data_IF_521603835144
#
_entry.id   IF_521603835144
#
_cell.length_a   1.000
_cell.length_b   1.000
_cell.length_c   1.000
_cell.angle_alpha   90.00
_cell.angle_beta   90.00
_cell.angle_gamma   90.00
#
_symmetry.space_group_name_H-M   'P 1'
#
loop_
_entity.id
_entity.type
_entity.pdbx_description
1 polymer ?
#
# COMPACT_ATOMS: atom_id res chain seq x y z
N UNK A 1 -10.39 -14.34 0.64
CA UNK A 1 -10.13 -15.21 -0.54
C UNK A 1 -10.36 -16.88 -0.46
N UNK A 2 -10.01 -16.71 1.14
CA UNK A 2 -9.94 -18.42 1.67
C UNK A 2 -11.39 -19.03 1.55
N UNK A 3 -11.69 -18.20 2.15
CA UNK A 3 -13.32 -18.52 2.17
C UNK A 3 -14.47 -18.61 1.35
N UNK A 4 -14.34 -17.34 0.03
CA UNK A 4 -15.29 -16.99 -0.81
C UNK A 4 -14.99 -17.82 -2.21
N UNK A 5 -15.87 -18.61 -2.54
CA UNK A 5 -15.70 -19.45 -3.71
C UNK A 5 -16.87 -18.45 -4.75
N UNK A 6 -15.55 -19.65 -6.03
CA UNK A 6 -16.59 -19.54 -7.00
C UNK A 6 -15.98 -20.37 -8.05
N UNK A 7 -17.15 -20.48 -9.00
CA UNK A 7 -17.27 -21.64 -10.15
C UNK A 7 -17.08 -23.00 -9.60
N UNK A 8 -16.98 -23.48 -8.29
CA UNK A 8 -16.67 -24.25 -7.54
C UNK A 8 -15.32 -24.50 -6.84
N UNK A 9 -14.50 -23.94 -6.19
CA UNK A 9 -13.22 -23.54 -5.40
C UNK A 9 -13.63 -22.47 -4.98
N UNK A 10 -11.84 -22.27 -3.82
CA UNK A 10 -12.07 -20.95 -3.20
C UNK A 10 -11.18 -20.21 -4.05
N UNK A 11 -11.48 -18.94 -4.25
CA UNK A 11 -11.01 -17.48 -4.78
C UNK A 11 -9.34 -17.89 -4.60
N UNK A 12 -8.77 -18.22 -3.98
CA UNK A 12 -7.71 -18.58 -3.49
C UNK A 12 -6.36 -19.60 -4.43
N UNK A 13 -7.45 -20.23 -4.81
CA UNK A 13 -7.18 -21.34 -5.32
C UNK A 13 -7.16 -20.78 -7.20
N UNK A 14 -7.53 -19.84 -7.44
CA UNK A 14 -7.04 -19.32 -8.79
C UNK A 14 -6.08 -18.76 -8.63
N UNK A 15 -5.32 -19.70 -10.14
CA UNK A 15 -4.15 -18.33 -10.67
C UNK A 15 -3.70 -17.66 -10.45
N UNK A 16 -4.39 -16.39 -11.26
CA UNK A 16 -4.31 -15.15 -11.21
C UNK A 16 -4.20 -14.28 -9.37
N UNK A 17 -5.63 -15.32 -8.72
CA UNK A 17 -5.52 -14.45 -7.49
C UNK A 17 -3.84 -15.06 -6.89
N UNK A 18 -3.70 -15.88 -6.71
CA UNK A 18 -2.15 -16.29 -6.44
C UNK A 18 -1.10 -15.62 -6.87
N UNK A 19 -1.27 -15.10 -8.03
CA UNK A 19 -0.21 -14.12 -8.90
C UNK A 19 -0.42 -12.69 -7.94
N UNK A 20 -1.47 -12.22 -7.85
CA UNK A 20 -1.62 -10.66 -7.33
C UNK A 20 -1.59 -10.76 -6.28
N UNK A 21 -1.85 -11.65 -5.30
CA UNK A 21 -1.93 -11.61 -3.80
C UNK A 21 0.01 -12.06 -3.54
N UNK A 22 0.32 -13.08 -4.38
CA UNK A 22 1.66 -12.85 -4.46
C UNK A 22 2.51 -11.15 -4.61
N UNK A 23 2.64 -10.65 -5.49
CA UNK A 23 3.05 -9.39 -5.98
C UNK A 23 2.82 -8.36 -4.80
N UNK A 24 1.70 -8.46 -4.16
CA UNK A 24 1.05 -7.57 -2.91
C UNK A 24 1.97 -7.51 -1.63
N UNK A 25 2.49 -9.10 -1.59
CA UNK A 25 3.17 -9.70 -0.34
C UNK A 25 4.88 -9.17 -0.47
N UNK A 26 5.40 -9.37 -2.36
CA UNK A 26 6.39 -8.70 -1.83
C UNK A 26 6.63 -7.27 -2.04
N UNK A 27 5.54 -7.01 -2.56
CA UNK A 27 5.55 -5.21 -2.71
C UNK A 27 5.35 -4.43 -1.18
N UNK A 28 5.01 -5.28 -0.28
CA UNK A 28 4.84 -4.54 1.20
C UNK A 28 5.57 -5.35 1.88
N UNK A 29 6.06 -6.78 1.83
CA UNK A 29 7.35 -6.29 2.57
C UNK A 29 8.67 -5.92 1.79
N UNK A 30 8.68 -5.18 0.44
CA UNK A 30 10.04 -4.26 0.26
C UNK A 30 9.87 -2.50 1.17
N UNK A 31 8.19 -2.38 1.09
CA UNK A 31 8.32 -1.57 1.77
C UNK A 31 7.99 -1.32 3.08
N UNK A 32 7.70 -2.35 4.25
CA UNK A 32 8.06 -2.70 5.29
C UNK A 32 9.62 -2.38 5.64
N UNK A 33 10.46 -3.55 5.13
CA UNK A 33 11.76 -3.24 5.14
C UNK A 33 12.24 -1.66 4.83
N UNK A 34 11.70 -0.97 4.08
CA UNK A 34 12.36 0.39 3.95
C UNK A 34 11.75 1.25 4.83
N UNK A 35 10.50 1.26 5.34
CA UNK A 35 9.70 1.62 6.64
C UNK A 35 10.70 1.44 8.21
N UNK A 36 11.22 0.10 8.29
CA UNK A 36 12.07 -0.11 9.30
C UNK A 36 13.22 0.63 8.92
N UNK A 37 14.29 0.67 7.96
CA UNK A 37 15.04 1.97 7.85
C UNK A 37 15.15 3.27 8.54
N UNK A 38 13.68 3.43 7.53
CA UNK A 38 13.28 5.31 7.91
C UNK A 38 13.52 5.10 9.41
N UNK A 39 12.38 4.27 10.42
CA UNK A 39 12.44 4.20 11.77
C UNK A 39 13.81 4.33 12.26
N UNK A 40 14.50 3.15 12.09
CA UNK A 40 15.93 3.08 12.63
C UNK A 40 16.98 4.42 12.55
N UNK A 41 17.16 5.45 11.35
CA UNK A 41 17.55 6.42 11.07
C UNK A 41 16.73 7.79 11.92
N UNK A 42 15.59 7.36 12.19
CA UNK A 42 14.92 8.86 13.02
C UNK A 42 15.03 8.38 14.54
N UNK A 43 15.40 7.02 14.85
CA UNK A 43 16.05 7.10 16.05
C UNK A 43 17.24 7.60 16.84
N UNK A 44 18.21 7.33 15.65
CA UNK A 44 19.14 7.71 15.56
C UNK A 44 19.58 9.11 15.56
N UNK A 45 18.55 9.66 14.75
CA UNK A 45 18.43 11.34 14.69
C UNK A 45 19.64 11.70 13.34
N UNK A 46 19.43 10.99 12.33
CA UNK A 46 19.91 10.55 11.28
C UNK A 46 19.15 10.89 9.59
N UNK A 47 18.05 10.57 10.21
CA UNK A 47 16.65 10.37 8.85
C UNK A 47 16.67 12.09 8.02
N UNK A 48 16.95 11.75 6.75
CA UNK A 48 17.15 12.93 6.25
C UNK A 48 15.75 13.26 5.50
N UNK A 49 14.97 14.82 5.23
CA UNK A 49 13.89 14.88 4.25
C UNK A 49 13.88 14.44 3.08
N UNK A 50 14.78 14.15 2.53
CA UNK A 50 14.95 13.55 1.55
C UNK A 50 14.16 11.93 1.26
N UNK A 51 15.06 11.34 2.32
CA UNK A 51 14.56 10.27 2.84
C UNK A 51 13.21 10.13 3.41
N UNK A 52 12.76 10.51 4.23
CA UNK A 52 11.45 10.56 4.93
C UNK A 52 10.23 11.26 4.06
N UNK A 53 10.73 11.65 2.77
CA UNK A 53 9.75 12.05 1.45
C UNK A 53 9.58 10.85 1.11
N UNK A 54 10.92 10.23 0.53
CA UNK A 54 10.70 9.18 -0.35
C UNK A 54 9.57 8.12 0.22
N UNK A 55 9.64 7.93 1.56
CA UNK A 55 8.89 7.08 2.24
C UNK A 55 7.91 7.65 2.22
N UNK A 56 6.86 8.72 2.66
CA UNK A 56 5.67 8.97 2.50
C UNK A 56 5.19 9.15 1.28
N UNK A 57 5.91 9.31 0.03
CA UNK A 57 5.19 9.28 -1.56
C UNK A 57 4.99 7.65 -2.11
N UNK A 58 6.39 7.06 -1.88
CA UNK A 58 6.12 5.89 -2.50
C UNK A 58 5.11 5.21 -1.55
N UNK A 59 5.40 4.87 -0.30
CA UNK A 59 3.98 4.16 0.56
C UNK A 59 2.97 4.21 0.80
N UNK A 60 2.59 5.59 0.04
CA UNK A 60 1.04 5.94 0.34
C UNK A 60 0.88 5.23 -1.03
N UNK A 61 1.50 5.60 -1.98
CA UNK A 61 1.12 5.42 -3.70
C UNK A 61 0.97 3.40 -3.87
N UNK A 62 1.95 3.12 -2.85
CA UNK A 62 1.78 1.85 -2.80
C UNK A 62 0.56 0.67 -2.18
N UNK A 63 -0.01 1.66 -0.77
CA UNK A 63 -1.09 1.62 -0.43
C UNK A 63 -2.16 1.45 -0.89
N UNK A 64 -1.82 2.62 -1.72
CA UNK A 64 -3.70 2.55 -2.50
C UNK A 64 -3.57 1.86 -3.60
N UNK A 65 -2.56 1.20 -4.27
CA UNK A 65 -2.20 0.04 -5.45
C UNK A 65 -2.70 -0.82 -4.34
N UNK A 66 -2.31 -1.38 -3.67
CA UNK A 66 -2.38 -2.91 -2.68
C UNK A 66 -3.59 -2.75 -2.27
N UNK A 67 -4.28 -2.03 -1.72
CA UNK A 67 -5.94 -1.91 -1.20
C UNK A 67 -6.76 -1.79 -2.20
N UNK A 68 -6.62 -1.31 -3.47
CA UNK A 68 -7.12 -1.52 -4.64
C UNK A 68 -7.21 -2.79 -4.94
N UNK A 69 -6.23 -2.81 -5.26
CA UNK A 69 -5.68 -4.80 -6.11
C UNK A 69 -6.68 -5.65 -4.90
N UNK A 70 -6.35 -5.52 -3.89
CA UNK A 70 -6.87 -6.20 -2.90
C UNK A 70 -8.73 -6.11 -2.72
N UNK A 71 -9.23 -5.27 -3.05
CA UNK A 71 -10.50 -4.81 -3.06
C UNK A 71 -11.30 -5.79 -4.20
N UNK A 72 -10.42 -5.75 -5.35
CA UNK A 72 -10.80 -6.55 -6.50
C UNK A 72 -11.28 -7.82 -6.00
N UNK A 73 -10.14 -8.66 -5.45
CA UNK A 73 -10.57 -10.03 -5.35
C UNK A 73 -11.22 -9.85 -3.86
N UNK A 74 -12.09 -8.96 -3.44
CA UNK A 74 -13.42 -9.13 -2.88
C UNK A 74 -14.51 -9.17 -3.22
N UNK A 75 -14.71 -9.00 -4.51
CA UNK A 75 -15.76 -8.39 -5.65
C UNK A 75 -16.98 -8.12 -5.28
N UNK A 76 -18.19 -7.69 -5.47
CA UNK A 76 -19.07 -6.69 -4.66
C UNK A 76 -18.75 -6.82 -3.35
N UNK A 77 -18.31 -7.68 -2.45
CA UNK A 77 -18.32 -7.32 -0.91
C UNK A 77 -17.64 -6.35 -0.45
N UNK A 78 -16.22 -6.25 -1.72
CA UNK A 78 -15.54 -4.70 -1.88
C UNK A 78 -15.52 -3.46 -1.49
N UNK A 79 -17.17 -3.15 -2.19
CA UNK A 79 -18.03 -2.20 -2.00
C UNK A 79 -18.68 -2.20 -0.72
N UNK A 80 -18.66 -2.96 0.04
CA UNK A 80 -19.69 -3.02 0.81
C UNK A 80 -19.07 -2.32 2.33
N UNK A 81 -19.81 -1.09 3.09
CA UNK A 81 -18.80 -0.84 3.87
C UNK A 81 -18.89 -1.62 5.48
N UNK A 82 -19.44 -2.54 5.37
CA UNK A 82 -19.37 -3.88 6.09
C UNK A 82 -18.00 -4.22 6.76
N UNK A 83 -17.07 -4.41 5.33
CA UNK A 83 -15.78 -5.35 5.07
C UNK A 83 -15.31 -4.27 5.27
N UNK A 84 -14.03 -4.60 6.19
CA UNK A 84 -12.73 -3.25 6.32
C UNK A 84 -11.70 -2.59 4.85
N UNK A 85 -11.90 -3.79 4.08
CA UNK A 85 -11.42 -3.35 2.69
C UNK A 85 -11.88 -2.20 2.23
N UNK A 86 -13.39 -2.07 2.17
CA UNK A 86 -14.33 -0.99 1.53
C UNK A 86 -13.30 0.81 2.58
N UNK A 87 -13.44 0.00 3.79
CA UNK A 87 -12.94 1.43 4.41
C UNK A 87 -11.55 2.14 4.35
N UNK A 88 -10.47 0.78 4.12
CA UNK A 88 -8.97 1.20 3.84
C UNK A 88 -9.44 1.87 2.51
N UNK A 89 -9.92 1.27 1.32
CA UNK A 89 -9.83 1.89 0.19
C UNK A 89 -10.30 3.60 0.22
N UNK A 90 -11.42 3.75 1.17
CA UNK A 90 -12.17 5.27 1.22
C UNK A 90 -11.05 6.06 1.45
N UNK A 91 -10.47 5.65 2.76
CA UNK A 91 -9.69 6.26 3.89
C UNK A 91 -8.15 6.70 3.36
N UNK A 92 -7.53 5.14 2.77
CA UNK A 92 -6.51 5.37 2.20
C UNK A 92 -5.83 6.42 0.98
N UNK A 93 -6.75 7.19 -0.22
CA UNK A 93 -6.70 7.83 -0.79
C UNK A 93 -5.83 9.17 -0.09
N UNK A 94 -6.49 9.97 0.94
CA UNK A 94 -5.98 11.04 1.02
C UNK A 94 -4.81 11.32 1.45
N UNK A 95 -4.29 9.99 1.93
CA UNK A 95 -2.88 9.83 2.41
C UNK A 95 -1.76 10.12 1.08
N UNK A 96 -1.88 10.38 0.23
CA UNK A 96 -1.63 10.62 -0.91
C UNK A 96 -1.58 12.70 -1.14
N UNK A 97 -2.33 12.93 -0.47
CA UNK A 97 -2.81 14.26 -0.01
C UNK A 97 -2.37 15.20 1.48
N UNK A 98 -2.65 14.87 2.08
CA UNK A 98 -2.10 15.50 3.42
C UNK A 98 -0.79 15.30 3.73
N UNK A 99 -0.25 16.27 4.46
CA UNK A 99 1.07 16.38 5.33
C UNK A 99 1.80 16.74 4.28
N UNK A 100 1.65 17.55 2.93
CA UNK A 100 2.07 17.74 2.12
C UNK A 100 1.91 16.42 0.76
N UNK A 101 1.37 17.22 -0.24
CA UNK A 101 1.09 16.04 -1.28
C UNK A 101 2.42 15.23 -1.91
N UNK A 102 2.13 14.35 -2.69
CA UNK A 102 3.22 13.32 -3.18
C UNK A 102 4.10 14.26 -4.03
N UNK A 103 3.38 14.81 -4.99
CA UNK A 103 4.51 15.99 -5.75
C UNK A 103 5.49 16.80 -5.33
N UNK A 104 4.63 17.14 -4.12
CA UNK A 104 5.26 18.36 -3.02
C UNK A 104 6.74 17.01 -2.66
N UNK A 105 6.26 16.25 -2.11
CA UNK A 105 7.68 15.23 -1.53
C UNK A 105 8.67 14.61 -2.88
N UNK A 106 8.37 14.92 -4.12
CA UNK A 106 9.27 14.17 -5.27
C UNK A 106 9.99 15.40 -5.23
N UNK A 107 9.79 16.78 -5.13
CA UNK A 107 10.19 17.91 -5.28
C UNK A 107 11.01 18.26 -4.22
N UNK A 108 10.66 17.38 -2.73
CA UNK A 108 11.75 17.78 -1.94
C UNK A 108 12.70 16.90 -1.97
N UNK A 109 12.42 15.65 -3.14
CA UNK A 109 14.05 14.48 -3.34
C UNK A 109 14.60 14.99 -4.05
N UNK A 110 14.11 16.04 -5.30
CA UNK A 110 14.68 16.32 -6.39
C UNK A 110 15.54 17.65 -6.21
N UNK A 111 15.57 18.48 -5.00
CA UNK A 111 16.53 19.49 -4.77
C UNK A 111 17.28 18.95 -4.38
N UNK A 112 17.39 17.48 -4.22
CA UNK A 112 19.05 17.08 -2.85
C UNK A 112 19.89 16.18 -4.64
N UNK A 113 19.78 16.33 -5.62
CA UNK A 113 19.84 15.85 -6.67
C UNK A 113 21.07 16.73 -7.32
#
# INVERSE_FOLDING_TARGET
>A
VKERKAFGKAIIDFQNTQFVLAECKTEATVAKVFVNHCIEQHLAGKLDAATASMAKYWISDLENKIVDRCLQLFGGYGFMNEYPIARMYRDSRVQRIYGGTNEIMKLLIARTL
#
